data_IF_830853474342
#
_entry.id   IF_830853474342
#
_cell.length_a   1.000
_cell.length_b   1.000
_cell.length_c   1.000
_cell.angle_alpha   90.00
_cell.angle_beta   90.00
_cell.angle_gamma   90.00
#
_symmetry.space_group_name_H-M   'P 1'
#
loop_
_entity.id
_entity.type
_entity.pdbx_description
1 polymer ?
#
# COMPACT_ATOMS: atom_id res chain seq x y z
N UNK A 1 -13.23 -16.19 -1.24
CA UNK A 1 -13.75 -15.85 0.19
C UNK A 1 -12.66 -15.30 0.99
N UNK A 2 -13.35 -13.71 1.18
CA UNK A 2 -12.18 -12.78 2.02
C UNK A 2 -12.87 -11.44 2.28
N UNK A 3 -14.06 -11.00 1.59
CA UNK A 3 -15.06 -9.75 1.93
C UNK A 3 -15.19 -9.61 3.36
N UNK A 4 -15.68 -10.38 4.23
CA UNK A 4 -15.21 -10.27 5.73
C UNK A 4 -14.59 -10.09 6.34
N UNK A 5 -13.42 -10.00 5.67
CA UNK A 5 -11.36 -9.88 6.42
C UNK A 5 -11.59 -8.08 6.44
N UNK A 6 -11.90 -7.61 5.13
CA UNK A 6 -12.12 -6.39 4.30
C UNK A 6 -12.62 -5.47 5.29
N UNK A 7 -14.08 -6.19 4.75
CA UNK A 7 -14.98 -5.37 6.57
C UNK A 7 -15.17 -4.75 7.63
N UNK A 8 -14.40 -5.91 8.34
CA UNK A 8 -14.25 -6.15 9.85
C UNK A 8 -12.98 -4.78 10.18
N UNK A 9 -12.00 -5.11 9.42
CA UNK A 9 -10.78 -3.82 9.02
C UNK A 9 -11.33 -2.27 9.08
N UNK A 10 -12.59 -2.30 8.03
CA UNK A 10 -12.82 -1.55 7.77
C UNK A 10 -13.70 -0.77 8.91
N UNK A 11 -14.48 -1.95 9.24
CA UNK A 11 -15.33 -1.79 10.60
C UNK A 11 -14.28 -0.67 11.86
N UNK A 12 -13.65 -1.47 11.62
CA UNK A 12 -11.98 -1.44 13.04
C UNK A 12 -12.09 0.09 12.74
N UNK A 13 -11.78 0.60 11.85
CA UNK A 13 -10.93 1.86 11.56
C UNK A 13 -12.57 3.24 11.96
N UNK A 14 -13.91 2.83 11.02
CA UNK A 14 -15.09 3.54 11.46
C UNK A 14 -15.42 4.22 13.54
N UNK A 15 -15.21 2.20 14.20
CA UNK A 15 -15.26 2.83 15.45
C UNK A 15 -14.67 3.11 16.51
N UNK A 16 -13.34 3.39 15.86
CA UNK A 16 -12.23 4.02 17.28
C UNK A 16 -12.34 5.15 17.14
N UNK A 17 -12.79 6.29 17.72
CA UNK A 17 -12.29 7.34 18.15
C UNK A 17 -10.65 7.70 18.34
N UNK A 18 -9.77 8.33 16.87
CA UNK A 18 -8.45 8.50 17.35
C UNK A 18 -8.26 9.30 18.12
N UNK A 19 -7.48 9.45 19.22
CA UNK A 19 -7.07 10.39 20.33
C UNK A 19 -6.25 10.92 19.58
N UNK A 20 -6.85 12.61 20.07
CA UNK A 20 -6.09 13.67 19.01
C UNK A 20 -4.53 13.73 19.38
N UNK A 21 -3.56 13.39 18.46
CA UNK A 21 -2.46 13.07 18.74
C UNK A 21 -1.42 11.55 19.15
N UNK A 22 -2.27 10.81 18.60
CA UNK A 22 -2.05 8.91 18.33
C UNK A 22 -1.53 8.90 16.79
N UNK A 23 -0.42 7.99 16.30
CA UNK A 23 0.05 7.51 15.26
C UNK A 23 -0.68 6.50 14.96
N UNK A 24 -1.99 6.00 15.93
CA UNK A 24 -2.49 4.74 15.32
C UNK A 24 -3.61 4.62 14.39
N UNK A 25 -3.94 5.93 14.49
CA UNK A 25 -4.87 6.13 12.71
C UNK A 25 -3.94 5.86 11.34
N UNK A 26 -2.82 5.84 11.46
CA UNK A 26 -1.99 5.59 10.17
C UNK A 26 -2.00 4.18 9.93
N UNK A 27 -1.56 3.39 11.05
CA UNK A 27 -1.01 2.20 11.24
C UNK A 27 -2.82 1.17 10.98
N UNK A 28 -3.69 1.96 11.45
CA UNK A 28 -4.64 0.89 11.09
C UNK A 28 -5.54 1.72 9.39
N UNK A 29 -5.14 2.72 9.09
CA UNK A 29 -5.42 3.07 7.61
C UNK A 29 -4.32 2.09 6.67
N UNK A 30 -2.89 1.85 7.04
CA UNK A 30 -2.61 1.04 6.41
C UNK A 30 -2.74 -0.42 6.26
N UNK A 31 -3.07 -0.77 7.66
CA UNK A 31 -3.93 -2.27 7.71
C UNK A 31 -5.39 -2.21 6.51
N UNK A 32 -5.90 -1.16 6.70
CA UNK A 32 -6.83 -1.05 5.91
C UNK A 32 -6.75 -1.36 4.18
N UNK A 33 -5.49 -0.67 3.79
CA UNK A 33 -5.26 -0.49 2.54
C UNK A 33 -4.47 -1.84 2.62
N UNK A 34 -3.94 -2.48 2.54
CA UNK A 34 -3.73 -4.22 2.49
C UNK A 34 -5.05 -4.93 2.54
N UNK A 35 -5.89 -4.77 3.32
CA UNK A 35 -7.16 -5.71 3.36
C UNK A 35 -7.76 -5.37 2.19
N UNK A 36 -8.11 -3.77 1.73
CA UNK A 36 -8.58 -3.82 0.31
C UNK A 36 -7.55 -3.91 -0.97
N UNK A 37 -6.13 -4.16 -0.48
CA UNK A 37 -5.57 -4.58 -2.05
C UNK A 37 -5.96 -6.29 -2.08
N UNK A 38 -6.46 -6.57 -0.54
CA UNK A 38 -6.86 -8.42 -1.04
C UNK A 38 -7.89 -8.93 -1.43
N UNK A 39 -8.76 -7.93 -1.07
CA UNK A 39 -10.21 -7.80 -1.63
C UNK A 39 -10.59 -7.21 -2.76
N UNK A 40 -9.53 -6.92 -3.78
CA UNK A 40 -9.49 -5.82 -5.18
C UNK A 40 -10.21 -4.54 -4.96
N UNK A 41 -10.46 -3.90 -3.68
CA UNK A 41 -11.19 -2.74 -3.56
C UNK A 41 -10.64 -1.84 -4.15
N UNK A 42 -10.47 -1.59 -5.23
CA UNK A 42 -9.07 0.15 -5.40
C UNK A 42 -9.29 1.11 -5.32
N UNK A 43 -10.37 1.46 -5.35
CA UNK A 43 -10.36 3.52 -5.06
C UNK A 43 -10.47 3.38 -3.57
N UNK A 44 -10.82 2.37 -2.95
CA UNK A 44 -10.92 2.88 -1.64
C UNK A 44 -10.08 2.66 -0.86
N UNK A 45 -8.85 1.59 -1.57
CA UNK A 45 -7.47 1.58 -0.83
C UNK A 45 -6.84 2.56 -1.30
N UNK A 46 -6.89 2.92 -1.99
CA UNK A 46 -6.26 4.45 -2.90
C UNK A 46 -6.34 5.66 -1.96
N UNK A 47 -7.99 6.04 -1.95
CA UNK A 47 -7.85 6.99 -1.11
C UNK A 47 -7.82 6.49 0.77
N UNK A 48 -8.03 5.98 1.27
CA UNK A 48 -6.90 4.94 2.75
C UNK A 48 -5.85 5.74 2.62
N UNK A 49 -5.07 5.11 1.37
CA UNK A 49 -3.82 5.14 1.19
C UNK A 49 -3.14 7.05 1.38
N UNK A 50 -3.79 7.48 0.14
CA UNK A 50 -3.71 9.02 0.17
C UNK A 50 -3.66 9.92 1.72
N UNK A 51 -4.65 9.30 2.53
CA UNK A 51 -5.31 9.95 3.82
C UNK A 51 -4.07 9.76 4.67
N UNK A 52 -3.30 8.82 4.41
CA UNK A 52 -2.00 8.62 5.35
C UNK A 52 -0.62 9.45 5.71
N UNK A 53 -0.88 10.12 7.14
CA UNK A 53 0.46 10.92 7.29
C UNK A 53 1.97 10.91 6.43
N UNK A 54 2.39 9.49 7.03
CA UNK A 54 3.64 9.12 6.87
C UNK A 54 3.34 7.44 6.45
N UNK A 55 3.30 7.20 4.89
CA UNK A 55 3.34 5.82 4.13
C UNK A 55 4.02 5.08 4.49
N UNK A 56 4.51 3.87 4.89
CA UNK A 56 5.40 2.87 4.84
C UNK A 56 5.73 2.04 3.67
N UNK A 57 6.81 1.25 3.70
CA UNK A 57 6.96 0.73 2.66
C UNK A 57 6.19 -0.39 2.32
N UNK A 58 4.88 -1.27 2.91
CA UNK A 58 3.94 -2.27 2.95
C UNK A 58 2.93 -1.16 2.35
N UNK A 59 2.06 0.02 3.00
CA UNK A 59 1.10 0.92 1.98
C UNK A 59 1.74 1.14 0.73
N UNK A 60 3.17 1.97 0.17
CA UNK A 60 3.42 2.20 -0.67
C UNK A 60 3.32 1.10 -1.32
N UNK A 61 3.69 0.08 -1.41
CA UNK A 61 3.77 -1.62 -2.51
C UNK A 61 1.97 -1.62 -2.72
N UNK A 62 1.39 -1.72 -1.36
CA UNK A 62 0.21 -2.08 -2.16
C UNK A 62 -0.58 -1.16 -2.34
N UNK A 63 -0.32 -0.08 -2.50
CA UNK A 63 -1.02 1.28 -3.44
C UNK A 63 -0.35 1.45 -4.96
N UNK A 64 0.77 1.17 -4.70
CA UNK A 64 1.48 0.58 -6.28
C UNK A 64 0.36 -0.21 -6.85
N UNK A 65 0.55 -1.42 -6.54
CA UNK A 65 -0.46 -2.90 -7.02
C UNK A 65 -1.48 -1.58 -7.47
N UNK A 66 -2.43 -1.46 -6.28
CA UNK A 66 -3.88 -0.89 -6.82
C UNK A 66 -3.84 -0.29 -8.21
N UNK A 67 -2.87 0.76 -7.81
CA UNK A 67 -2.94 2.25 -8.98
C UNK A 67 -2.73 1.19 -10.06
N UNK A 68 -1.51 0.26 -10.32
CA UNK A 68 -1.33 -0.48 -12.01
C UNK A 68 -2.83 -0.92 -12.30
N UNK A 69 -3.20 -1.57 -11.31
CA UNK A 69 -4.43 -2.63 -11.62
C UNK A 69 -5.44 -1.56 -12.38
N UNK A 70 -5.70 -0.59 -11.87
CA UNK A 70 -6.69 0.32 -11.78
C UNK A 70 -6.13 1.25 -13.17
N UNK A 71 -5.36 1.62 -13.52
CA UNK A 71 -4.31 2.79 -14.26
C UNK A 71 -3.09 1.96 -15.80
N UNK A 72 -2.85 0.55 -15.23
CA UNK A 72 -1.85 0.05 -15.69
C UNK A 72 -0.35 1.18 -15.81
N UNK A 73 -0.55 1.75 -14.97
CA UNK A 73 0.18 2.94 -14.63
C UNK A 73 0.35 3.87 -13.39
N UNK A 74 1.51 4.09 -12.62
CA UNK A 74 1.47 4.74 -11.28
C UNK A 74 1.59 6.49 -11.44
N UNK A 75 1.63 7.11 -12.98
CA UNK A 75 1.49 8.31 -13.28
C UNK A 75 0.07 8.83 -13.49
N UNK A 76 -1.06 8.61 -12.31
CA UNK A 76 -2.35 8.70 -12.32
C UNK A 76 -2.91 9.05 -11.38
N UNK A 77 -1.38 8.46 -10.24
CA UNK A 77 -1.88 8.77 -8.82
C UNK A 77 -0.40 9.51 -8.50
N UNK A 78 -0.23 11.23 -8.34
CA UNK A 78 0.41 12.24 -8.54
C UNK A 78 1.05 11.99 -6.69
N UNK A 79 0.55 11.40 -5.71
CA UNK A 79 1.19 11.52 -4.26
C UNK A 79 2.00 10.42 -4.24
N UNK A 80 1.40 9.97 -5.62
CA UNK A 80 2.03 8.12 -4.96
C UNK A 80 3.54 8.28 -5.33
N UNK A 81 3.66 8.62 -6.84
CA UNK A 81 4.71 8.99 -7.48
C UNK A 81 5.99 9.91 -6.78
N UNK A 82 5.14 10.93 -6.25
CA UNK A 82 6.25 12.05 -4.76
C UNK A 82 6.44 11.25 -3.19
N UNK A 83 5.72 10.74 -3.06
CA UNK A 83 6.28 9.59 -2.31
C UNK A 83 7.92 8.59 -3.12
N UNK A 84 7.34 7.99 -3.96
CA UNK A 84 8.64 7.24 -4.51
C UNK A 84 9.61 7.54 -4.91
N UNK A 85 9.96 9.36 -5.03
CA UNK A 85 10.96 9.59 -5.23
C UNK A 85 11.82 10.13 -3.98
N UNK A 86 11.35 10.06 -2.83
CA UNK A 86 11.54 9.73 -1.56
C UNK A 86 12.41 8.46 -1.06
N UNK A 87 11.81 7.34 -1.59
CA UNK A 87 12.04 6.25 -1.11
C UNK A 87 12.95 5.35 -1.92
N UNK A 88 14.02 4.70 -1.29
CA UNK A 88 14.90 3.81 -1.24
C UNK A 88 14.24 2.54 -1.82
N UNK A 89 14.65 2.10 -3.18
CA UNK A 89 14.33 0.71 -3.86
C UNK A 89 14.65 -0.21 -2.87
N UNK A 90 16.24 -0.19 -2.17
CA UNK A 90 16.49 -1.38 -1.55
C UNK A 90 15.48 -1.88 0.10
N UNK A 91 15.20 -0.51 0.27
CA UNK A 91 14.16 -0.58 1.92
C UNK A 91 12.60 -1.47 1.24
N UNK A 92 12.31 -1.60 0.12
CA UNK A 92 11.39 -1.97 -0.47
C UNK A 92 11.07 -3.87 -0.72
N UNK A 93 12.49 -3.99 -1.16
CA UNK A 93 12.73 -5.44 -1.17
C UNK A 93 12.60 -6.01 0.15
N UNK A 94 13.06 -6.07 1.11
CA UNK A 94 12.98 -7.14 2.59
C UNK A 94 10.80 -7.07 2.60
N UNK A 95 10.39 -6.05 2.34
CA UNK A 95 9.08 -5.82 2.54
C UNK A 95 8.64 -6.98 1.45
N UNK A 96 8.70 -6.49 0.47
CA UNK A 96 7.80 -7.63 -0.64
C UNK A 96 9.00 -8.94 -0.23
N UNK A 97 9.60 -9.37 0.34
CA UNK A 97 9.75 -11.10 0.77
C UNK A 97 9.42 -11.42 2.24
N UNK A 98 8.93 -10.17 3.02
CA UNK A 98 7.74 -10.78 3.80
C UNK A 98 6.51 -11.31 3.66
N UNK A 99 6.05 -10.58 2.66
CA UNK A 99 4.64 -11.66 1.82
C UNK A 99 5.18 -12.59 1.27
N UNK A 100 5.79 -13.25 0.83
CA UNK A 100 6.66 -14.44 0.57
C UNK A 100 5.81 -15.89 1.63
N UNK A 101 5.53 -15.26 3.23
CA UNK A 101 5.25 -15.64 4.63
C UNK A 101 3.72 -15.61 4.34
N UNK A 102 3.03 -15.03 3.61
CA UNK A 102 1.89 -14.43 3.92
C UNK A 102 1.06 -15.89 2.41
N UNK A 103 1.38 -15.10 1.32
CA UNK A 103 1.14 -15.45 0.26
C UNK A 103 1.96 -15.30 -0.94
N UNK A 104 2.39 -16.17 -2.09
CA UNK A 104 3.56 -16.23 -2.51
C UNK A 104 3.09 -15.88 -4.41
N UNK A 105 1.68 -15.85 -4.22
CA UNK A 105 0.67 -14.88 -5.55
C UNK A 105 0.87 -13.24 -5.10
N UNK A 106 0.61 -12.78 -3.81
CA UNK A 106 0.71 -11.85 -3.51
C UNK A 106 2.28 -10.80 -3.59
N UNK A 107 3.18 -12.01 -2.84
CA UNK A 107 4.73 -11.72 -3.06
C UNK A 107 5.18 -11.42 -4.90
N UNK A 108 4.96 -12.24 -5.50
CA UNK A 108 4.93 -12.23 -6.63
C UNK A 108 4.36 -11.07 -7.84
N UNK A 109 3.23 -11.06 -7.49
CA UNK A 109 2.45 -9.55 -7.94
C UNK A 109 3.03 -7.89 -7.58
N UNK A 110 3.62 -8.48 -6.13
CA UNK A 110 4.25 -7.21 -5.81
C UNK A 110 5.44 -6.60 -6.39
N UNK A 111 6.34 -8.07 -6.69
CA UNK A 111 7.54 -8.08 -7.29
C UNK A 111 7.43 -7.78 -8.42
N UNK A 112 6.50 -7.90 -9.22
CA UNK A 112 6.36 -7.60 -10.43
C UNK A 112 6.31 -6.09 -10.88
N UNK A 113 4.96 -5.58 -9.92
CA UNK A 113 4.79 -3.99 -9.77
C UNK A 113 5.75 -3.31 -9.02
N UNK A 114 7.01 -4.17 -8.48
CA UNK A 114 8.07 -3.05 -8.12
C UNK A 114 8.71 -2.96 -9.13
N UNK A 115 9.59 -3.96 -9.78
CA UNK A 115 10.55 -3.73 -10.83
C UNK A 115 9.74 -2.84 -11.95
N UNK A 116 8.84 -3.37 -12.33
CA UNK A 116 8.18 -2.78 -13.50
C UNK A 116 7.71 -1.48 -13.38
N UNK A 117 7.25 -0.64 -12.42
CA UNK A 117 6.53 0.27 -12.60
C UNK A 117 7.38 1.05 -11.18
N UNK A 118 7.72 0.91 -9.95
CA UNK A 118 7.83 1.73 -8.86
C UNK A 118 9.79 1.62 -8.82
N UNK A 119 10.12 1.05 -9.58
CA UNK A 119 11.93 1.16 -9.63
C UNK A 119 12.25 2.51 -10.19
N UNK A 120 11.61 2.79 -11.47
CA UNK A 120 12.11 4.06 -12.09
C UNK A 120 11.73 5.42 -11.69
N UNK A 121 10.50 5.07 -10.80
CA UNK A 121 10.59 6.41 -9.54
C UNK A 121 11.12 6.58 -8.30
N UNK A 122 11.75 5.46 -7.87
CA UNK A 122 12.38 5.49 -6.58
C UNK A 122 13.48 6.20 -6.79
N UNK A 123 14.13 6.58 -5.78
CA UNK A 123 15.53 7.18 -5.78
C UNK A 123 16.66 5.83 -5.65
N UNK A 124 17.06 5.69 -6.76
CA UNK A 124 18.72 5.12 -6.66
C UNK A 124 19.84 5.85 -5.66
N UNK A 125 19.98 4.69 -4.74
CA UNK A 125 20.83 4.78 -3.88
C UNK A 125 22.34 5.35 -4.88
N UNK A 126 23.26 6.07 -4.64
CA UNK A 126 24.73 6.22 -5.29
C UNK A 126 25.12 5.27 -4.57
#
# INVERSE_FOLDING_TARGET
GTKKGCDLTLLALEYDPVPQGQTNGDKRKSDAVFACFMDDRIDLGLSLAEEIESRDARTLLCAAALAVDKFSSLNDVSWLVNDLKSTDAAGLEPVIDSFGQIDLVVQSTLREVFVDHMVPHCRIAA
#
